data_IF_097893113055
#
_entry.id   IF_097893113055
#
_cell.length_a   1.000
_cell.length_b   1.000
_cell.length_c   1.000
_cell.angle_alpha   90.00
_cell.angle_beta   90.00
_cell.angle_gamma   90.00
#
_symmetry.space_group_name_H-M   'P 1'
#
loop_
_entity.id
_entity.type
_entity.pdbx_description
1 polymer ?
#
# COMPACT_ATOMS: atom_id res chain seq x y z
N UNK A 1 35.93 -32.30 -32.87
CA UNK A 1 35.76 -33.12 -32.10
C UNK A 1 37.18 -32.77 -30.96
N UNK A 2 37.30 -31.13 -30.10
CA UNK A 2 38.70 -31.22 -29.59
C UNK A 2 37.89 -31.84 -27.86
N UNK A 3 38.34 -32.59 -27.35
CA UNK A 3 38.13 -32.55 -26.16
C UNK A 3 38.96 -32.17 -24.93
N UNK A 4 38.13 -31.45 -24.19
CA UNK A 4 38.13 -30.59 -22.59
C UNK A 4 38.98 -31.59 -21.95
N UNK A 5 39.90 -31.30 -21.67
CA UNK A 5 41.09 -32.23 -20.37
C UNK A 5 40.98 -30.97 -19.51
N UNK A 6 39.90 -31.54 -18.56
CA UNK A 6 39.71 -31.62 -16.99
C UNK A 6 40.90 -31.70 -16.08
N UNK A 7 42.05 -31.15 -16.46
CA UNK A 7 42.92 -31.81 -15.40
C UNK A 7 42.45 -31.83 -13.52
N UNK A 8 42.25 -32.84 -12.49
CA UNK A 8 42.06 -32.97 -11.38
C UNK A 8 43.02 -31.83 -10.68
N UNK A 9 42.55 -30.32 -10.57
CA UNK A 9 43.40 -28.88 -9.58
C UNK A 9 43.47 -29.66 -8.00
N UNK A 10 44.66 -29.73 -8.11
CA UNK A 10 45.49 -30.47 -6.80
C UNK A 10 44.22 -29.48 -5.68
N UNK A 11 44.29 -30.60 -4.79
CA UNK A 11 43.24 -29.60 -3.24
C UNK A 11 44.14 -28.68 -2.78
N UNK A 12 45.57 -28.55 -2.78
CA UNK A 12 46.48 -27.47 -2.34
C UNK A 12 46.13 -26.11 -3.00
N UNK A 13 45.95 -25.98 -4.59
CA UNK A 13 45.30 -25.08 -5.06
C UNK A 13 43.63 -24.45 -4.83
N UNK A 14 43.07 -25.01 -4.64
CA UNK A 14 41.59 -25.15 -4.43
C UNK A 14 41.77 -24.68 -2.67
N UNK A 15 42.64 -24.90 -1.84
CA UNK A 15 42.94 -24.25 -0.17
C UNK A 15 43.14 -22.48 -0.54
N UNK A 16 44.42 -22.61 -1.65
CA UNK A 16 44.89 -21.45 -1.47
C UNK A 16 43.88 -20.44 -2.45
N UNK A 17 43.06 -20.71 -3.57
CA UNK A 17 41.48 -20.05 -3.85
C UNK A 17 40.96 -19.72 -3.07
N UNK A 18 40.44 -20.34 -2.50
CA UNK A 18 39.70 -20.32 -1.37
C UNK A 18 39.98 -19.57 -0.26
N UNK A 19 41.55 -19.58 -0.06
CA UNK A 19 42.26 -18.42 1.34
C UNK A 19 41.84 -17.13 0.51
N UNK A 20 42.38 -16.52 -0.63
CA UNK A 20 42.49 -15.41 -1.55
C UNK A 20 40.87 -15.21 -1.46
N UNK A 21 39.98 -15.93 -1.67
CA UNK A 21 38.87 -15.45 -1.77
C UNK A 21 38.42 -14.65 -0.49
N UNK A 22 38.53 -15.61 0.70
CA UNK A 22 37.78 -15.30 2.32
C UNK A 22 38.98 -14.07 2.07
N UNK A 23 39.63 -14.06 1.66
CA UNK A 23 40.99 -12.60 2.58
C UNK A 23 40.23 -11.34 1.28
N UNK A 24 39.57 -12.27 -0.21
CA UNK A 24 38.78 -10.50 -0.63
C UNK A 24 37.68 -10.26 0.24
N UNK A 25 36.55 -10.96 0.39
CA UNK A 25 35.26 -10.91 1.29
C UNK A 25 35.61 -9.98 2.21
N UNK A 26 36.91 -10.37 3.21
CA UNK A 26 37.21 -9.79 4.68
C UNK A 26 37.69 -8.34 4.32
N UNK A 27 38.65 -8.09 2.98
CA UNK A 27 38.37 -6.50 2.63
C UNK A 27 37.32 -5.77 2.08
N UNK A 28 36.28 -6.31 1.32
CA UNK A 28 35.47 -5.80 0.93
C UNK A 28 34.42 -5.32 2.32
N UNK A 29 34.55 -6.62 3.21
CA UNK A 29 33.42 -6.09 4.46
C UNK A 29 33.82 -5.11 5.14
N UNK A 30 35.40 -4.91 5.32
CA UNK A 30 36.16 -4.32 6.34
C UNK A 30 36.01 -2.69 5.43
N UNK A 31 36.20 -2.55 4.44
CA UNK A 31 35.65 -1.31 3.67
C UNK A 31 34.64 -0.75 3.28
N UNK A 32 33.48 -2.26 3.33
CA UNK A 32 32.46 -1.35 3.45
C UNK A 32 31.66 -1.03 4.82
N UNK A 33 32.46 -1.63 6.32
CA UNK A 33 31.94 -1.27 7.55
C UNK A 33 32.91 0.40 7.86
N UNK A 34 33.96 0.75 7.21
CA UNK A 34 34.47 1.71 7.27
C UNK A 34 34.08 3.26 6.20
N UNK A 35 33.04 2.58 4.78
CA UNK A 35 32.40 3.31 4.67
C UNK A 35 31.16 3.99 5.64
N UNK A 36 30.40 2.73 6.34
CA UNK A 36 29.49 3.14 7.17
C UNK A 36 29.72 3.90 8.30
N UNK A 37 31.04 3.64 8.68
CA UNK A 37 31.12 4.53 9.93
C UNK A 37 31.76 5.91 9.73
N UNK A 38 32.40 6.16 8.24
CA UNK A 38 32.80 7.41 8.00
C UNK A 38 31.35 8.31 7.47
N UNK A 39 30.45 7.72 6.63
CA UNK A 39 28.77 8.09 6.69
C UNK A 39 28.52 8.10 8.44
N UNK A 40 28.29 7.62 9.07
CA UNK A 40 27.82 7.65 10.52
C UNK A 40 28.89 8.84 10.85
N UNK A 41 29.85 9.35 10.73
CA UNK A 41 31.03 10.63 11.35
C UNK A 41 30.67 11.79 10.66
N UNK A 42 29.93 11.59 9.25
CA UNK A 42 29.31 13.13 9.03
C UNK A 42 28.80 13.99 9.93
N UNK A 43 29.04 14.96 9.67
CA UNK A 43 28.55 15.91 10.45
C UNK A 43 26.69 15.83 10.94
N UNK A 44 25.88 16.09 11.53
CA UNK A 44 24.65 15.94 11.08
C UNK A 44 24.13 17.27 10.29
N UNK A 45 23.49 17.29 9.25
CA UNK A 45 22.47 18.38 9.07
C UNK A 45 21.61 18.91 10.14
N UNK A 46 22.15 20.28 10.15
CA UNK A 46 21.41 20.96 11.08
C UNK A 46 20.02 20.63 10.77
N UNK A 47 19.23 20.42 11.68
CA UNK A 47 17.64 20.38 12.29
C UNK A 47 17.22 21.49 11.50
N UNK A 48 17.66 22.83 12.31
CA UNK A 48 16.52 24.16 11.55
C UNK A 48 17.05 24.14 9.87
N UNK A 49 17.96 23.98 9.39
CA UNK A 49 17.99 23.71 7.76
C UNK A 49 17.32 22.96 6.96
N UNK A 50 17.08 21.68 7.53
CA UNK A 50 16.20 20.38 6.94
C UNK A 50 14.37 21.09 6.72
N UNK A 51 14.35 21.78 8.49
CA UNK A 51 12.61 22.05 8.44
C UNK A 51 12.50 23.33 7.45
N UNK A 52 13.54 23.95 7.22
CA UNK A 52 13.21 25.21 6.56
C UNK A 52 13.26 24.56 5.14
N UNK A 53 14.13 23.85 4.43
CA UNK A 53 13.38 22.99 3.50
C UNK A 53 12.62 22.38 3.11
N UNK A 54 12.21 21.83 3.79
CA UNK A 54 10.90 21.31 4.14
C UNK A 54 9.83 21.55 4.01
N UNK A 55 9.51 23.18 4.59
CA UNK A 55 8.86 24.10 4.54
C UNK A 55 8.08 24.62 3.27
N UNK A 56 10.13 24.97 2.60
CA UNK A 56 9.76 25.75 1.40
C UNK A 56 9.35 24.88 0.20
N UNK A 57 9.77 23.50 0.52
CA UNK A 57 9.00 22.32 -0.41
C UNK A 57 7.90 22.42 -0.23
N UNK A 58 7.17 21.87 0.99
CA UNK A 58 5.64 22.17 1.51
C UNK A 58 4.82 23.64 0.40
N UNK A 59 5.54 24.69 0.54
CA UNK A 59 5.47 25.93 0.02
C UNK A 59 5.06 25.78 -1.52
N UNK A 60 5.90 25.34 -2.05
CA UNK A 60 6.08 24.99 -3.16
C UNK A 60 4.98 23.94 -4.13
N UNK A 61 4.99 22.71 -3.05
CA UNK A 61 3.97 21.80 -3.61
C UNK A 61 2.88 22.55 -3.18
N UNK A 62 2.03 23.02 -2.24
CA UNK A 62 0.66 23.37 -2.62
C UNK A 62 0.66 24.60 -3.28
N UNK A 63 1.44 25.70 -4.16
CA UNK A 63 1.06 26.50 -5.37
C UNK A 63 0.86 25.48 -6.23
N UNK A 64 1.84 24.61 -6.76
CA UNK A 64 1.78 23.95 -7.41
C UNK A 64 0.33 22.99 -7.39
N UNK A 65 -0.01 22.34 -6.39
CA UNK A 65 -1.02 21.83 -6.34
C UNK A 65 -1.96 23.10 -6.73
N UNK A 66 -2.56 23.89 -5.89
CA UNK A 66 -3.35 24.69 -6.72
C UNK A 66 -3.45 25.22 -8.37
N UNK A 67 -2.94 25.19 -8.71
CA UNK A 67 -2.59 25.57 -10.12
C UNK A 67 -2.62 24.70 -11.14
N UNK A 68 -2.80 22.88 -10.41
CA UNK A 68 -3.18 21.97 -11.40
C UNK A 68 -4.47 21.74 -12.61
N UNK A 69 -5.37 22.31 -11.60
CA UNK A 69 -6.50 22.40 -12.64
C UNK A 69 -6.85 22.98 -14.02
N UNK A 70 -5.86 24.48 -13.73
CA UNK A 70 -5.51 25.53 -15.01
C UNK A 70 -4.39 24.77 -15.82
N UNK A 71 -3.64 24.58 -15.18
CA UNK A 71 -2.74 23.72 -16.05
C UNK A 71 -3.54 22.45 -17.05
N UNK A 72 -3.61 21.66 -16.13
CA UNK A 72 -4.17 20.57 -16.82
C UNK A 72 -5.43 21.25 -17.91
N UNK A 73 -6.13 22.03 -17.54
CA UNK A 73 -7.24 23.14 -19.27
C UNK A 73 -6.60 23.60 -20.03
N UNK A 74 -5.41 24.28 -19.50
CA UNK A 74 -4.71 24.88 -20.37
C UNK A 74 -4.00 23.82 -21.62
N UNK A 75 -3.09 22.95 -21.20
CA UNK A 75 -2.54 22.07 -21.81
C UNK A 75 -3.58 21.27 -22.71
N UNK A 76 -4.37 20.82 -21.71
CA UNK A 76 -5.85 19.80 -22.96
C UNK A 76 -6.46 21.00 -24.30
N UNK A 77 -6.89 22.10 -23.89
CA UNK A 77 -7.31 23.10 -24.80
C UNK A 77 -6.60 24.08 -25.88
N UNK A 78 -5.25 24.32 -25.23
CA UNK A 78 -4.69 25.46 -25.36
C UNK A 78 -3.29 24.97 -26.26
N UNK A 79 -2.78 23.45 -25.67
CA UNK A 79 -1.41 22.90 -26.44
C UNK A 79 -1.90 21.51 -27.58
N UNK A 80 -3.38 21.12 -26.92
CA UNK A 80 -3.27 19.93 -27.89
C UNK A 80 -4.74 20.35 -28.47
N UNK A 81 -5.31 21.73 -28.19
CA UNK A 81 -6.63 21.66 -29.05
C UNK A 81 -7.99 21.04 -28.91
N UNK A 82 -8.31 19.83 -28.24
CA UNK A 82 -8.84 19.40 -27.63
C UNK A 82 -10.34 19.62 -27.47
N UNK A 83 -11.61 19.69 -27.42
CA UNK A 83 -12.76 20.30 -27.12
C UNK A 83 -12.43 19.40 -25.77
N UNK A 84 -13.61 19.55 -24.33
CA UNK A 84 -13.73 18.91 -22.92
C UNK A 84 -14.91 18.46 -23.35
N UNK A 85 -15.56 18.87 -24.33
CA UNK A 85 -17.16 18.21 -24.15
C UNK A 85 -16.56 16.96 -25.57
N UNK A 86 -15.54 16.22 -25.90
CA UNK A 86 -15.15 15.11 -26.58
C UNK A 86 -14.76 13.86 -25.37
N UNK A 87 -15.04 12.68 -25.55
CA UNK A 87 -14.55 12.08 -24.95
C UNK A 87 -13.06 11.92 -24.93
N UNK A 88 -12.69 12.22 -25.83
CA UNK A 88 -11.05 12.11 -25.80
C UNK A 88 -10.33 13.61 -25.13
N UNK A 89 -10.93 14.58 -25.27
CA UNK A 89 -10.68 15.98 -24.43
C UNK A 89 -10.78 15.53 -22.88
N UNK A 90 -11.98 15.09 -22.62
CA UNK A 90 -12.10 14.67 -21.18
C UNK A 90 -11.61 13.46 -20.57
N UNK A 91 -10.84 12.45 -21.49
CA UNK A 91 -9.84 11.80 -20.75
C UNK A 91 -8.49 11.91 -20.80
N UNK A 92 -8.07 12.91 -21.21
CA UNK A 92 -6.80 13.97 -21.69
C UNK A 92 -6.77 15.11 -20.40
N UNK A 93 -7.81 15.55 -20.10
CA UNK A 93 -7.66 16.25 -19.16
C UNK A 93 -7.69 15.75 -18.07
N UNK A 94 -8.71 14.77 -17.47
CA UNK A 94 -8.23 13.79 -16.56
C UNK A 94 -7.29 13.54 -16.74
N UNK A 95 -6.19 12.46 -17.16
CA UNK A 95 -5.32 12.17 -17.24
C UNK A 95 -3.89 13.09 -16.73
N UNK A 96 -3.93 14.29 -17.19
CA UNK A 96 -2.90 15.54 -17.20
C UNK A 96 -3.40 15.55 -15.96
N UNK A 97 -4.76 16.03 -15.11
CA UNK A 97 -4.51 16.35 -13.58
C UNK A 97 -4.47 15.12 -12.99
N UNK A 98 -5.05 14.07 -13.23
CA UNK A 98 -4.52 13.22 -11.95
C UNK A 98 -3.51 12.76 -11.87
N UNK A 99 -3.07 12.22 -13.07
CA UNK A 99 -0.92 11.75 -12.61
C UNK A 99 -0.38 12.94 -11.89
N UNK A 100 0.00 13.92 -11.95
CA UNK A 100 0.49 14.81 -10.90
C UNK A 100 -0.06 14.94 -9.74
N UNK A 101 -1.18 15.29 -9.98
CA UNK A 101 -2.05 15.49 -8.58
C UNK A 101 -1.75 13.77 -7.60
N UNK A 102 -2.16 12.86 -8.08
CA UNK A 102 -1.86 11.36 -6.97
C UNK A 102 -0.66 11.25 -7.36
N UNK A 103 0.54 11.48 -7.95
CA UNK A 103 2.32 11.62 -7.32
C UNK A 103 2.24 13.09 -6.08
N UNK A 104 1.94 13.74 -6.40
CA UNK A 104 2.47 14.83 -5.65
C UNK A 104 1.83 14.63 -4.15
N UNK A 105 0.25 13.87 -4.06
CA UNK A 105 -0.40 13.32 -2.94
C UNK A 105 0.59 12.40 -2.05
N UNK A 106 0.87 11.32 -3.22
CA UNK A 106 1.58 10.16 -2.40
C UNK A 106 2.88 10.39 -2.32
N UNK A 107 3.74 11.43 -2.97
CA UNK A 107 5.03 11.67 -2.44
C UNK A 107 5.18 12.27 -0.89
N UNK A 108 3.88 13.07 -0.58
CA UNK A 108 3.49 13.93 0.80
C UNK A 108 3.25 12.95 1.73
N UNK A 109 2.18 11.63 1.30
CA UNK A 109 1.71 10.68 2.15
C UNK A 109 2.95 9.76 2.53
N UNK A 110 4.12 9.46 1.46
CA UNK A 110 4.61 8.44 1.93
C UNK A 110 5.83 9.04 2.44
N UNK A 111 6.17 10.51 2.41
CA UNK A 111 7.33 11.22 3.13
C UNK A 111 6.76 11.16 4.35
N UNK A 112 5.55 12.01 4.68
CA UNK A 112 4.58 11.76 6.64
C UNK A 112 4.74 10.06 6.50
N UNK A 113 4.49 9.48 6.43
CA UNK A 113 4.32 7.81 6.42
C UNK A 113 5.68 7.53 7.25
N UNK A 114 6.90 7.62 6.38
CA UNK A 114 7.84 7.20 6.28
C UNK A 114 8.71 8.14 7.48
N UNK A 115 8.24 9.40 8.05
CA UNK A 115 8.84 10.13 8.45
C UNK A 115 7.91 9.25 10.04
N UNK A 116 6.25 9.02 10.05
CA UNK A 116 5.42 8.19 10.98
C UNK A 116 6.18 6.85 11.10
N UNK A 117 6.57 6.08 10.49
CA UNK A 117 6.97 5.24 10.84
C UNK A 117 8.34 4.71 11.49
N UNK A 118 9.27 5.83 11.06
CA UNK A 118 10.71 6.05 12.43
C UNK A 118 9.99 5.66 13.96
N UNK A 119 8.77 6.35 14.20
CA UNK A 119 7.83 6.42 15.02
C UNK A 119 7.74 5.13 15.75
N UNK A 120 7.36 4.21 15.01
CA UNK A 120 6.56 2.98 15.40
C UNK A 120 7.30 2.14 14.75
N UNK A 121 8.35 1.30 15.49
CA UNK A 121 9.19 -0.02 15.48
C UNK A 121 8.26 -0.78 15.32
N UNK A 122 8.54 -1.96 14.35
CA UNK A 122 8.06 -3.08 14.68
C UNK A 122 8.27 -4.16 15.95
N UNK A 123 9.04 -3.83 16.33
CA UNK A 123 9.53 -4.51 17.98
C UNK A 123 8.26 -4.12 19.04
N UNK A 124 8.06 -2.81 18.83
CA UNK A 124 7.47 -2.32 19.78
C UNK A 124 6.24 -3.07 19.72
N UNK A 125 5.14 -2.44 18.79
CA UNK A 125 3.93 -3.42 17.99
C UNK A 125 4.02 -4.83 18.18
N UNK A 126 5.33 -5.75 17.97
CA UNK A 126 5.87 -6.48 18.79
C UNK A 126 5.14 -6.97 20.34
N UNK A 127 6.05 -6.79 20.83
CA UNK A 127 6.20 -6.40 22.21
C UNK A 127 4.16 -6.22 22.45
N UNK A 128 3.83 -5.33 22.54
CA UNK A 128 2.25 -5.38 22.33
C UNK A 128 0.86 -6.15 22.02
N UNK A 129 1.40 -6.94 20.95
CA UNK A 129 1.17 -8.36 20.54
C UNK A 129 1.52 -9.54 21.04
N UNK A 130 3.02 -9.66 21.59
CA UNK A 130 3.08 -10.81 21.89
C UNK A 130 2.60 -10.92 23.35
N UNK A 131 2.56 -12.79 23.46
CA UNK A 131 1.62 -13.37 24.54
C UNK A 131 0.28 -13.12 24.61
N UNK A 132 -0.32 -12.64 23.50
CA UNK A 132 -2.33 -12.31 23.66
C UNK A 132 -2.25 -13.57 22.88
N UNK A 133 -3.32 -13.93 23.02
CA UNK A 133 -4.34 -14.70 22.27
C UNK A 133 -4.47 -14.37 20.63
N UNK A 134 -4.83 -15.30 19.76
CA UNK A 134 -4.72 -15.15 18.42
C UNK A 134 -5.55 -14.03 18.18
N UNK A 135 -7.01 -14.35 18.92
CA UNK A 135 -8.14 -13.27 18.66
C UNK A 135 -7.77 -12.17 19.31
N UNK A 136 -7.14 -11.86 20.59
CA UNK A 136 -6.91 -10.64 20.79
C UNK A 136 -6.01 -9.72 19.90
N UNK A 137 -4.61 -10.69 19.21
CA UNK A 137 -3.93 -10.13 18.53
C UNK A 137 -4.74 -9.61 17.36
N UNK A 138 -5.17 -10.18 16.85
CA UNK A 138 -6.54 -10.05 15.47
C UNK A 138 -7.58 -8.69 15.66
N UNK A 139 -8.13 -8.53 16.71
CA UNK A 139 -8.79 -7.13 17.27
C UNK A 139 -7.46 -5.86 17.71
N UNK A 140 -6.58 -6.02 18.45
CA UNK A 140 -5.74 -5.10 18.31
C UNK A 140 -4.81 -4.39 17.43
N UNK A 141 -4.64 -5.61 16.43
CA UNK A 141 -3.75 -5.29 15.37
C UNK A 141 -5.36 -4.24 13.85
N UNK A 142 -6.48 -5.14 14.03
CA UNK A 142 -7.12 -4.47 13.52
C UNK A 142 -7.52 -2.66 13.97
N UNK A 143 -7.91 -2.44 15.07
CA UNK A 143 -7.96 -1.37 15.86
C UNK A 143 -6.67 -0.29 15.78
N UNK A 144 -5.57 -0.75 15.59
CA UNK A 144 -4.37 0.18 15.17
C UNK A 144 -4.24 0.50 14.01
N UNK A 145 -4.61 -0.49 12.87
CA UNK A 145 -5.19 -0.28 11.14
C UNK A 145 -6.07 0.70 11.03
N UNK A 146 -7.22 1.26 11.99
CA UNK A 146 -7.75 2.76 12.09
C UNK A 146 -7.40 3.26 12.77
N UNK A 147 -6.63 3.25 13.64
CA UNK A 147 -5.70 4.74 13.45
C UNK A 147 -4.60 4.88 13.38
N UNK A 148 -4.15 4.17 12.55
CA UNK A 148 -2.87 4.18 11.38
C UNK A 148 -3.27 5.09 9.99
N UNK A 149 -3.20 6.48 9.74
CA UNK A 149 -3.54 6.88 8.28
C UNK A 149 -2.54 6.45 7.61
N UNK A 150 -2.65 4.82 7.30
CA UNK A 150 -1.56 4.08 6.57
C UNK A 150 -2.43 3.82 5.22
N UNK A 151 -2.29 4.16 4.25
CA UNK A 151 -2.65 3.67 2.73
C UNK A 151 -1.89 2.01 2.47
N UNK A 152 -2.88 1.48 0.97
CA UNK A 152 -2.26 0.33 0.97
C UNK A 152 -0.60 0.30 0.54
N UNK A 153 0.03 1.52 0.07
CA UNK A 153 1.06 1.61 -0.35
C UNK A 153 2.21 1.43 0.51
N UNK A 154 1.82 1.60 2.00
CA UNK A 154 2.19 2.27 3.11
C UNK A 154 2.49 1.16 4.33
N UNK A 155 0.84 0.01 4.01
CA UNK A 155 0.56 -0.88 4.70
C UNK A 155 1.36 -2.15 4.75
N UNK A 156 2.20 -2.24 3.66
CA UNK A 156 2.86 -2.99 3.35
C UNK A 156 4.26 -3.57 3.69
N UNK A 157 5.09 -2.25 3.87
CA UNK A 157 6.52 -2.95 4.39
C UNK A 157 5.80 -2.53 6.00
N UNK A 158 4.95 -2.01 6.85
CA UNK A 158 4.72 -2.13 7.80
C UNK A 158 4.28 -3.56 8.37
N UNK A 159 3.51 -4.52 7.55
CA UNK A 159 3.18 -5.76 7.24
C UNK A 159 4.65 -6.58 7.44
N UNK A 160 5.03 -6.03 6.03
CA UNK A 160 6.78 -7.11 6.28
C UNK A 160 7.49 -6.87 7.91
N UNK A 161 7.34 -5.48 8.54
CA UNK A 161 8.27 -5.74 9.60
C UNK A 161 7.19 -6.22 11.12
N UNK A 162 5.92 -6.22 10.70
CA UNK A 162 5.35 -7.16 11.62
C UNK A 162 5.37 -8.62 11.59
N UNK A 163 5.55 -9.43 10.41
CA UNK A 163 6.13 -10.72 10.14
C UNK A 163 7.19 -10.92 10.39
N UNK A 164 8.30 -10.36 10.29
CA UNK A 164 9.62 -10.17 10.31
C UNK A 164 9.86 -10.02 12.10
N UNK A 165 9.36 -9.32 12.73
CA UNK A 165 9.45 -9.17 14.20
C UNK A 165 8.66 -10.75 14.36
N UNK A 166 7.99 -11.39 13.77
CA UNK A 166 7.30 -12.80 14.33
C UNK A 166 6.04 -12.38 15.00
N UNK A 167 5.42 -11.68 14.81
CA UNK A 167 4.14 -11.63 14.80
C UNK A 167 3.25 -12.38 14.14
N UNK A 168 2.02 -13.32 14.57
CA UNK A 168 1.81 -14.27 13.96
C UNK A 168 0.81 -13.55 12.70
N UNK A 169 0.73 -14.45 11.92
CA UNK A 169 0.21 -14.41 10.22
C UNK A 169 -0.88 -13.76 10.03
N UNK A 170 -1.70 -14.11 10.55
CA UNK A 170 -3.34 -14.05 10.88
C UNK A 170 -3.57 -12.74 11.46
N UNK A 171 -2.63 -11.81 12.53
CA UNK A 171 -2.55 -10.70 13.40
C UNK A 171 -1.51 -9.58 12.54
N UNK A 172 -1.13 -9.56 11.67
CA UNK A 172 -0.39 -9.15 10.75
C UNK A 172 -1.08 -8.64 9.37
N UNK A 173 -2.06 -9.57 9.18
CA UNK A 173 -3.62 -9.72 8.03
C UNK A 173 -4.60 -8.20 8.56
N UNK A 174 -4.83 -8.97 9.61
CA UNK A 174 -5.89 -7.99 10.29
C UNK A 174 -5.67 -6.18 10.56
N UNK A 175 -4.50 -6.13 10.00
CA UNK A 175 -3.78 -4.75 10.24
C UNK A 175 -3.54 -4.87 8.87
N UNK A 176 -3.52 -5.11 8.34
CA UNK A 176 -2.71 -5.29 6.69
C UNK A 176 -4.46 -4.80 5.70
N UNK A 177 -5.43 -5.45 6.18
CA UNK A 177 -6.53 -5.30 5.65
C UNK A 177 -7.81 -3.56 5.91
N UNK A 178 -7.67 -3.81 7.32
CA UNK A 178 -8.10 -2.63 8.32
C UNK A 178 -8.10 -1.56 7.98
N UNK A 179 -6.59 -1.42 7.95
CA UNK A 179 -5.63 0.22 7.46
C UNK A 179 -6.35 0.53 6.41
N UNK A 180 -6.44 0.37 5.09
CA UNK A 180 -6.53 0.96 3.84
C UNK A 180 -7.95 1.16 4.37
N UNK A 181 -8.65 0.16 4.28
CA UNK A 181 -10.18 -0.65 4.04
C UNK A 181 -11.38 0.83 5.09
N UNK A 182 -10.75 1.05 6.62
CA UNK A 182 -11.65 1.75 7.54
C UNK A 182 -10.40 2.58 7.67
N UNK A 183 -10.02 3.82 7.32
CA UNK A 183 -9.01 4.54 7.02
C UNK A 183 -10.22 5.63 7.88
N UNK A 184 -9.31 6.81 8.54
CA UNK A 184 -9.73 7.99 9.02
C UNK A 184 -10.80 8.79 8.15
N UNK A 185 -10.24 8.87 6.66
CA UNK A 185 -10.37 9.56 5.65
C UNK A 185 -11.93 8.77 4.58
N UNK A 186 -11.48 7.54 4.87
CA UNK A 186 -13.11 6.98 4.20
C UNK A 186 -13.96 7.00 5.40
N UNK A 187 -14.22 7.29 6.80
CA UNK A 187 -14.67 7.45 7.42
C UNK A 187 -15.27 8.61 7.24
N UNK A 188 -14.79 9.81 7.46
CA UNK A 188 -14.71 11.19 7.83
C UNK A 188 -15.91 11.30 6.49
N UNK A 189 -15.72 10.54 5.08
CA UNK A 189 -16.00 10.94 3.68
C UNK A 189 -17.30 10.10 3.78
N UNK A 190 -17.47 9.39 4.18
CA UNK A 190 -18.80 8.33 4.66
C UNK A 190 -20.15 8.83 5.40
N UNK A 191 -19.13 9.58 6.18
CA UNK A 191 -20.18 10.19 7.34
C UNK A 191 -20.69 11.47 6.80
N UNK A 192 -19.86 12.33 5.58
CA UNK A 192 -20.19 13.17 5.16
C UNK A 192 -21.16 13.20 4.14
N UNK A 193 -21.61 12.14 3.34
CA UNK A 193 -22.01 11.52 2.30
C UNK A 193 -23.38 10.66 2.38
N UNK A 194 -23.62 9.78 3.10
CA UNK A 194 -24.11 8.72 3.60
C UNK A 194 -25.01 8.93 5.31
N UNK A 195 -24.28 9.63 6.00
CA UNK A 195 -24.41 9.90 7.19
C UNK A 195 -23.79 9.21 8.44
N UNK A 196 -24.33 9.10 9.75
CA UNK A 196 -23.38 8.59 11.13
C UNK A 196 -23.94 7.31 10.86
N UNK A 197 -25.10 6.95 10.48
CA UNK A 197 -25.41 5.52 10.61
C UNK A 197 -24.95 4.44 9.69
N UNK A 198 -25.28 5.37 8.33
CA UNK A 198 -24.16 4.02 7.14
C UNK A 198 -22.46 4.30 7.66
N UNK A 199 -21.89 4.89 8.13
CA UNK A 199 -20.02 5.11 8.31
C UNK A 199 -19.94 4.43 9.28
N UNK A 200 -21.34 4.25 10.93
CA UNK A 200 -20.73 3.52 12.22
C UNK A 200 -20.87 1.89 11.28
N UNK A 201 -21.82 1.60 10.63
CA UNK A 201 -22.35 0.30 10.47
C UNK A 201 -20.78 0.12 9.22
N UNK A 202 -20.21 0.26 8.56
CA UNK A 202 -19.18 0.58 7.78
C UNK A 202 -18.25 0.27 8.30
N UNK A 203 -17.98 1.30 9.36
CA UNK A 203 -16.98 0.95 10.09
C UNK A 203 -17.00 -0.09 10.92
N UNK A 204 -18.02 -0.65 11.40
CA UNK A 204 -17.96 -2.15 12.55
C UNK A 204 -17.98 -3.64 11.12
N UNK A 205 -18.61 -3.41 10.27
CA UNK A 205 -18.51 -4.54 9.10
C UNK A 205 -17.35 -4.30 8.28
N UNK A 206 -16.23 -3.53 8.60
CA UNK A 206 -15.00 -3.35 7.94
C UNK A 206 -14.52 -4.10 8.82
N UNK A 207 -14.37 -3.61 9.71
CA UNK A 207 -13.15 -3.94 11.18
C UNK A 207 -13.87 -5.29 11.02
N UNK A 208 -15.20 -5.81 11.25
CA UNK A 208 -15.26 -7.41 11.30
C UNK A 208 -14.43 -8.21 10.42
N UNK A 209 -14.54 -7.78 9.07
CA UNK A 209 -14.05 -8.36 7.88
C UNK A 209 -12.64 -8.42 8.09
N UNK A 210 -11.99 -7.62 8.01
CA UNK A 210 -10.62 -7.66 8.68
C UNK A 210 -10.32 -8.69 9.78
N UNK A 211 -10.93 -8.36 11.02
CA UNK A 211 -10.55 -8.95 11.96
C UNK A 211 -10.82 -11.03 11.47
N UNK A 212 -11.67 -10.99 10.97
CA UNK A 212 -12.40 -12.03 10.72
C UNK A 212 -11.43 -12.98 9.33
N UNK A 213 -11.02 -12.04 8.71
CA UNK A 213 -10.59 -12.35 7.39
C UNK A 213 -8.72 -13.05 8.23
N UNK A 214 -8.01 -11.88 9.37
CA UNK A 214 -7.11 -12.23 9.57
C UNK A 214 -7.15 -13.78 10.49
N UNK A 215 -8.05 -13.37 11.10
CA UNK A 215 -8.27 -15.07 11.91
C UNK A 215 -8.47 -16.58 11.15
N UNK A 216 -9.21 -16.27 9.54
CA UNK A 216 -8.91 -17.39 8.73
C UNK A 216 -8.29 -17.66 8.32
N UNK A 217 -7.50 -16.63 7.58
CA UNK A 217 -5.86 -16.43 6.89
C UNK A 217 -4.93 -17.41 8.17
N UNK A 218 -4.91 -16.94 9.38
CA UNK A 218 -3.96 -17.63 10.11
C UNK A 218 -4.48 -19.04 10.65
N UNK A 219 -5.74 -19.34 10.84
CA UNK A 219 -5.91 -20.49 10.83
C UNK A 219 -5.32 -21.39 9.23
N UNK A 220 -5.38 -21.02 8.43
CA UNK A 220 -5.07 -21.76 6.89
C UNK A 220 -3.52 -21.88 7.43
N UNK A 221 -2.76 -21.93 8.38
CA UNK A 221 -1.52 -21.85 8.66
C UNK A 221 -0.51 -21.85 7.36
N UNK A 222 -0.71 -20.74 6.51
CA UNK A 222 -0.23 -20.52 5.18
C UNK A 222 1.43 -19.66 5.35
N UNK A 223 2.03 -19.73 6.46
CA UNK A 223 3.34 -18.87 7.03
C UNK A 223 4.53 -19.23 6.12
N UNK A 224 4.51 -20.66 5.76
CA UNK A 224 5.57 -21.07 4.46
C UNK A 224 5.28 -20.59 3.01
N UNK A 225 4.22 -19.69 2.74
CA UNK A 225 3.73 -19.55 1.70
C UNK A 225 4.25 -17.88 1.57
N UNK A 226 4.75 -17.09 2.34
CA UNK A 226 5.59 -15.86 2.76
C UNK A 226 6.24 -16.18 1.81
N UNK A 227 7.12 -15.10 1.14
CA UNK A 227 8.49 -15.29 0.52
C UNK A 227 9.45 -15.27 1.13
N UNK A 228 10.48 -16.28 0.35
CA UNK A 228 11.83 -17.01 1.84
C UNK A 228 12.80 -16.07 1.85
N UNK A 229 12.81 -14.88 1.84
CA UNK A 229 13.97 -13.43 1.83
C UNK A 229 13.03 -13.03 2.91
N UNK A 230 11.68 -12.90 3.49
CA UNK A 230 10.85 -12.63 4.13
C UNK A 230 11.13 -13.27 5.46
N UNK A 231 11.43 -14.85 5.42
CA UNK A 231 11.60 -15.85 6.46
C UNK A 231 12.75 -15.99 6.71
N UNK A 232 13.41 -15.76 6.09
CA UNK A 232 15.41 -15.46 6.46
C UNK A 232 15.59 -14.29 7.83
N UNK A 233 14.81 -13.39 6.99
CA UNK A 233 14.93 -12.03 8.37
C UNK A 233 14.15 -12.10 9.36
N UNK A 234 13.14 -13.02 9.62
CA UNK A 234 12.67 -13.24 10.56
C UNK A 234 13.25 -14.03 11.88
N UNK A 235 14.32 -15.28 11.29
CA UNK A 235 14.77 -16.34 11.50
C UNK A 235 16.16 -15.78 12.23
N UNK A 236 16.10 -14.45 11.45
CA UNK A 236 17.78 -13.76 12.03
C UNK A 236 17.12 -12.64 13.11
N UNK A 237 16.00 -12.15 13.01
CA UNK A 237 15.15 -11.32 13.91
C UNK A 237 15.30 -12.14 15.27
N UNK A 238 15.26 -13.30 14.80
CA UNK A 238 14.36 -14.34 16.63
C UNK A 238 15.77 -14.54 16.79
N UNK A 239 16.79 -14.83 15.98
CA UNK A 239 18.14 -15.80 16.66
C UNK A 239 18.84 -14.66 17.24
N UNK A 240 18.90 -13.31 16.66
CA UNK A 240 20.10 -12.23 17.13
C UNK A 240 18.73 -11.38 18.39
N UNK A 241 18.99 -11.82 19.35
CA UNK A 241 17.81 -10.47 20.22
C UNK A 241 17.47 -9.47 19.86
N UNK A 242 16.64 -8.56 19.54
CA UNK A 242 16.56 -7.37 18.48
C UNK A 242 17.69 -6.24 19.16
N UNK A 243 18.86 -6.13 18.67
CA UNK A 243 19.44 -4.16 19.42
C UNK A 243 17.96 -3.70 18.88
N UNK A 244 17.98 -3.26 19.95
CA UNK A 244 16.82 -1.85 20.61
C UNK A 244 17.77 -0.38 19.58
N UNK A 245 16.89 -0.70 18.09
CA UNK A 245 17.30 0.29 17.28
C UNK A 245 17.56 2.08 18.49
N UNK A 246 18.47 2.53 18.53
CA UNK A 246 18.57 3.83 19.20
C UNK A 246 17.53 4.57 18.54
N UNK A 247 16.31 6.01 19.29
CA UNK A 247 15.60 6.69 19.05
C UNK A 247 16.25 7.60 17.97
N UNK A 248 15.70 7.33 17.02
CA UNK A 248 16.56 8.13 16.00
C UNK A 248 16.17 9.73 16.03
N UNK A 249 16.93 10.42 15.68
CA UNK A 249 16.72 11.92 16.12
C UNK A 249 16.03 12.76 14.85
N UNK A 250 15.35 13.66 15.24
CA UNK A 250 14.57 14.44 14.13
C UNK A 250 14.95 15.10 12.95
N UNK A 251 16.47 14.94 12.99
CA UNK A 251 16.82 14.84 11.60
C UNK A 251 16.78 13.66 10.60
N UNK A 252 16.95 12.64 11.33
CA UNK A 252 17.39 11.11 10.96
C UNK A 252 15.69 11.14 10.15
N UNK A 253 14.92 11.34 11.20
CA UNK A 253 13.66 10.43 11.11
C UNK A 253 13.18 11.77 9.48
N UNK A 254 13.63 12.61 9.53
CA UNK A 254 13.22 13.50 7.97
C UNK A 254 14.07 12.44 7.01
N UNK A 255 15.16 12.28 6.88
CA UNK A 255 15.72 11.46 5.96
C UNK A 255 15.13 10.26 5.90
N UNK A 256 14.61 9.36 6.89
CA UNK A 256 13.98 8.20 6.64
C UNK A 256 12.48 8.48 6.07
N UNK A 257 11.98 9.93 6.09
CA UNK A 257 10.59 10.10 5.20
C UNK A 257 11.23 10.33 3.47
N UNK A 258 12.27 11.01 3.43
CA UNK A 258 13.11 11.20 2.08
C UNK A 258 13.03 10.05 1.44
N UNK A 259 13.94 8.84 2.05
CA UNK A 259 14.40 7.59 1.50
C UNK A 259 13.19 6.71 1.11
N UNK A 260 12.00 7.06 2.25
CA UNK A 260 10.70 6.27 1.59
C UNK A 260 10.48 6.91 0.39
N UNK A 261 10.53 8.38 0.20
CA UNK A 261 9.85 9.04 -0.78
C UNK A 261 10.55 7.86 -2.00
N UNK A 262 12.01 8.14 -2.25
CA UNK A 262 12.88 7.28 -3.11
C UNK A 262 12.55 6.05 -3.81
N UNK A 263 12.25 5.47 -3.01
CA UNK A 263 12.49 3.76 -2.66
C UNK A 263 11.27 3.41 -3.08
N UNK A 264 10.02 4.27 -2.58
CA UNK A 264 8.61 3.44 -2.94
C UNK A 264 7.79 4.29 -4.29
N UNK A 265 8.19 6.16 -4.44
CA UNK A 265 7.78 6.23 -5.17
C UNK A 265 8.56 6.34 -6.76
N UNK A 266 9.89 6.12 -5.97
CA UNK A 266 10.65 5.82 -7.54
C UNK A 266 10.32 4.60 -7.88
N UNK A 267 10.22 3.49 -7.43
CA UNK A 267 9.98 2.13 -8.05
C UNK A 267 8.70 2.01 -8.40
N UNK A 268 7.58 2.65 -8.22
CA UNK A 268 6.27 2.37 -8.61
C UNK A 268 5.19 3.27 -9.52
N UNK A 269 5.93 4.60 -9.38
CA UNK A 269 5.53 6.30 -10.05
C UNK A 269 4.95 5.71 -11.98
N UNK A 270 5.95 4.75 -12.63
CA UNK A 270 5.38 3.93 -14.29
C UNK A 270 4.09 3.66 -13.97
N UNK A 271 3.93 2.38 -12.86
CA UNK A 271 2.75 1.56 -12.92
C UNK A 271 1.61 2.73 -12.41
N UNK A 272 1.75 3.51 -11.57
CA UNK A 272 0.55 4.75 -11.02
C UNK A 272 0.47 5.17 -12.07
N UNK A 273 1.37 6.04 -13.06
CA UNK A 273 1.03 6.50 -14.30
C UNK A 273 0.57 5.89 -15.34
N UNK A 274 0.82 4.43 -15.42
CA UNK A 274 0.05 3.25 -16.19
C UNK A 274 -1.44 3.26 -15.77
N UNK A 275 -1.33 2.91 -14.76
CA UNK A 275 -3.14 2.68 -14.15
C UNK A 275 -3.97 4.07 -14.43
N UNK A 276 -3.40 5.44 -14.15
CA UNK A 276 -4.27 6.29 -14.14
C UNK A 276 -4.63 6.94 -15.40
N UNK A 277 -3.73 5.95 -16.56
CA UNK A 277 -3.74 6.15 -18.35
C UNK A 277 -4.67 5.54 -18.56
N UNK A 278 -5.08 4.14 -18.07
CA UNK A 278 -6.25 3.12 -18.08
C UNK A 278 -7.32 3.61 -17.60
N UNK A 279 -7.29 4.54 -16.49
CA UNK A 279 -8.29 4.88 -16.07
C UNK A 279 -8.83 6.02 -16.81
N UNK A 280 -8.09 6.97 -17.18
CA UNK A 280 -8.26 8.58 -17.83
C UNK A 280 -8.89 7.81 -19.32
N UNK A 281 -9.08 6.55 -19.95
CA UNK A 281 -9.40 6.18 -20.85
C UNK A 281 -10.78 5.32 -20.50
N UNK A 282 -11.13 5.06 -19.14
CA UNK A 282 -12.31 4.72 -18.70
C UNK A 282 -13.31 5.55 -18.28
N UNK A 283 -12.40 6.73 -17.86
CA UNK A 283 -13.32 8.05 -17.53
C UNK A 283 -14.12 8.58 -19.11
N UNK A 284 -13.20 8.36 -20.04
CA UNK A 284 -13.74 9.51 -21.04
C UNK A 284 -14.83 8.25 -22.11
N UNK A 285 -14.35 7.61 -21.85
CA UNK A 285 -15.20 6.32 -22.82
C UNK A 285 -16.31 5.36 -22.24
N UNK A 286 -15.94 4.85 -20.74
CA UNK A 286 -17.32 4.46 -20.13
C UNK A 286 -18.13 5.68 -19.53
N UNK A 287 -19.85 5.10 -20.08
CA UNK A 287 -20.64 6.04 -19.48
C UNK A 287 -21.31 5.75 -18.12
N UNK A 288 -21.31 6.36 -17.41
CA UNK A 288 -21.91 6.24 -16.33
C UNK A 288 -23.05 5.90 -15.93
N UNK A 289 -23.86 5.95 -16.99
CA UNK A 289 -25.18 4.95 -17.20
C UNK A 289 -24.73 3.66 -17.38
N UNK A 290 -23.74 2.77 -18.08
CA UNK A 290 -23.51 1.16 -18.27
C UNK A 290 -22.96 1.24 -16.54
N UNK A 291 -22.22 1.56 -15.87
CA UNK A 291 -21.75 1.11 -14.84
C UNK A 291 -23.27 0.84 -13.67
N UNK A 292 -24.15 2.32 -13.75
CA UNK A 292 -25.75 2.16 -12.92
C UNK A 292 -26.04 1.02 -13.73
N UNK A 293 -26.50 0.44 -15.07
CA UNK A 293 -27.22 -0.27 -15.45
C UNK A 293 -27.09 -1.81 -14.76
N UNK A 294 -25.49 -2.21 -14.94
CA UNK A 294 -24.65 -2.92 -13.86
C UNK A 294 -24.83 -2.94 -12.62
N UNK A 295 -25.02 -1.97 -11.65
CA UNK A 295 -24.85 -1.93 -10.38
C UNK A 295 -26.25 -1.71 -9.67
N UNK A 296 -27.68 -1.21 -10.83
CA UNK A 296 -28.80 -0.97 -10.50
C UNK A 296 -29.76 -1.64 -10.51
N UNK A 297 -29.48 -3.04 -10.68
CA UNK A 297 -30.44 -4.09 -10.68
C UNK A 297 -30.72 -4.47 -9.28
N UNK A 298 -32.13 -4.69 -8.73
CA UNK A 298 -32.07 -5.39 -7.53
C UNK A 298 -31.78 -7.10 -7.51
N UNK A 299 -30.71 -7.20 -8.41
CA UNK A 299 -30.24 -8.59 -8.91
C UNK A 299 -28.95 -9.01 -7.63
N UNK A 300 -29.09 -10.28 -7.16
CA UNK A 300 -27.95 -10.49 -6.21
C UNK A 300 -26.65 -10.72 -6.89
N UNK A 301 -26.85 -10.70 -8.39
CA UNK A 301 -25.51 -10.46 -9.35
C UNK A 301 -24.47 -9.49 -9.65
N UNK A 302 -24.97 -7.90 -8.84
CA UNK A 302 -24.83 -6.97 -8.81
C UNK A 302 -23.52 -6.95 -7.94
N UNK A 303 -23.67 -7.27 -6.44
CA UNK A 303 -22.52 -7.41 -5.59
C UNK A 303 -21.31 -8.12 -6.14
N UNK A 304 -21.23 -8.99 -6.68
CA UNK A 304 -20.27 -10.09 -6.93
C UNK A 304 -20.13 -8.83 -7.94
N UNK A 305 -20.65 -8.66 -9.44
CA UNK A 305 -20.15 -7.83 -10.56
C UNK A 305 -19.57 -6.69 -10.23
N UNK A 306 -19.53 -6.05 -9.42
CA UNK A 306 -19.41 -4.23 -8.69
C UNK A 306 -17.66 -4.27 -7.65
N UNK A 307 -17.89 -5.73 -7.11
CA UNK A 307 -16.55 -6.79 -6.89
C UNK A 307 -15.65 -6.70 -7.48
N UNK A 308 -15.86 -7.56 -8.89
CA UNK A 308 -15.21 -7.74 -9.84
C UNK A 308 -14.82 -6.94 -10.54
N UNK A 309 -15.29 -6.29 -10.87
CA UNK A 309 -14.95 -4.49 -11.44
C UNK A 309 -14.04 -3.47 -10.46
N UNK A 310 -14.28 -3.98 -9.52
CA UNK A 310 -13.34 -3.06 -8.51
C UNK A 310 -12.13 -3.36 -8.36
N UNK A 311 -11.83 -4.73 -8.17
CA UNK A 311 -10.20 -5.09 -8.02
C UNK A 311 -9.37 -4.83 -9.00
N UNK A 312 -9.55 -4.53 -10.33
CA UNK A 312 -8.87 -3.96 -11.57
C UNK A 312 -8.91 -2.35 -10.95
N UNK A 313 -9.81 -2.19 -10.78
CA UNK A 313 -9.39 -0.63 -10.34
C UNK A 313 -8.02 -0.01 -9.32
N UNK A 314 -7.53 1.37 -9.72
CA UNK A 314 -6.36 1.62 -8.89
C UNK A 314 -7.14 3.24 -8.33
N UNK A 315 -8.04 3.37 -7.39
CA UNK A 315 -8.36 4.25 -6.72
C UNK A 315 -7.40 4.51 -5.35
N UNK A 316 -7.89 5.65 -4.75
CA UNK A 316 -7.80 6.29 -2.98
C UNK A 316 -9.08 6.24 -3.11
N UNK A 317 -9.35 6.46 -1.45
CA UNK A 317 -10.40 6.42 -0.33
C UNK A 317 -11.12 7.68 -1.47
N UNK A 318 -10.28 8.71 -1.36
CA UNK A 318 -11.02 9.96 -1.96
C UNK A 318 -10.97 10.06 -3.22
N UNK A 319 -10.53 8.98 -4.68
CA UNK A 319 -10.72 9.20 -5.78
C UNK A 319 -11.72 8.09 -6.08
N UNK A 320 -12.33 7.05 -5.09
CA UNK A 320 -13.43 6.68 -5.31
C UNK A 320 -14.77 7.76 -4.56
N UNK A 321 -14.85 8.33 -4.69
CA UNK A 321 -15.85 9.48 -3.73
C UNK A 321 -17.11 9.81 -4.93
N UNK A 322 -16.28 10.42 -5.16
CA UNK A 322 -16.78 11.05 -6.53
C UNK A 322 -17.99 10.21 -7.89
N UNK A 323 -17.05 8.84 -8.10
CA UNK A 323 -17.90 7.84 -8.79
C UNK A 323 -19.25 6.90 -7.56
N UNK A 324 -18.64 6.63 -6.53
CA UNK A 324 -19.85 6.59 -5.54
C UNK A 324 -21.26 7.52 -5.45
N UNK A 325 -20.86 8.59 -5.62
CA UNK A 325 -21.72 9.52 -5.77
C UNK A 325 -22.78 9.45 -6.76
N UNK A 326 -21.79 9.55 -7.62
CA UNK A 326 -22.76 9.55 -9.39
C UNK A 326 -23.31 7.96 -9.18
N UNK A 327 -22.95 6.72 -8.71
CA UNK A 327 -23.60 5.64 -9.06
C UNK A 327 -24.96 5.51 -8.21
N UNK A 328 -24.53 6.30 -6.61
CA UNK A 328 -25.68 6.25 -6.06
C UNK A 328 -26.68 7.34 -6.13
N UNK A 329 -26.69 8.39 -7.16
CA UNK A 329 -27.25 9.47 -8.00
C UNK A 329 -28.27 8.56 -9.19
N UNK A 330 -27.73 7.71 -9.85
CA UNK A 330 -28.37 7.39 -10.28
C UNK A 330 -28.80 5.95 -9.98
N UNK A 331 -29.04 5.77 -9.07
CA UNK A 331 -30.24 4.27 -8.48
C UNK A 331 -29.38 3.19 -7.64
N UNK A 332 -28.15 3.25 -8.06
CA UNK A 332 -27.41 1.72 -7.29
C UNK A 332 -27.76 1.65 -6.41
N UNK A 333 -27.92 0.76 -5.85
CA UNK A 333 -27.99 0.05 -4.48
C UNK A 333 -26.87 0.31 -3.81
N UNK A 334 -27.08 0.62 -2.06
CA UNK A 334 -26.27 1.06 -1.71
C UNK A 334 -24.94 0.35 -0.89
N UNK A 335 -25.19 -1.13 -0.57
CA UNK A 335 -24.58 -1.90 -0.28
C UNK A 335 -23.82 -2.36 -1.46
N UNK A 336 -24.28 -2.52 -2.97
CA UNK A 336 -23.31 -2.43 -3.99
C UNK A 336 -22.43 -1.35 -4.70
N UNK A 337 -22.44 0.02 -3.83
CA UNK A 337 -21.56 1.10 -3.99
C UNK A 337 -20.42 0.71 -3.05
N UNK A 338 -21.23 0.50 -1.68
CA UNK A 338 -20.00 -0.04 -1.00
C UNK A 338 -19.37 -1.00 -1.16
N UNK A 339 -19.74 -2.01 -1.28
CA UNK A 339 -18.95 -3.69 -1.90
C UNK A 339 -17.97 -3.16 -3.03
N UNK A 340 -18.46 -2.18 -4.22
CA UNK A 340 -17.36 -1.72 -5.47
C UNK A 340 -16.09 -1.03 -4.29
N UNK A 341 -16.52 0.11 -3.22
CA UNK A 341 -15.42 0.99 -2.99
C UNK A 341 -14.90 -0.03 -1.68
N UNK A 342 -14.87 -0.98 -1.30
CA UNK A 342 -14.19 -1.87 -0.64
C UNK A 342 -13.03 -2.79 -0.88
N UNK A 343 -13.52 -3.46 -2.30
CA UNK A 343 -13.44 -4.21 -3.50
C UNK A 343 -11.79 -3.13 -4.02
N UNK A 344 -12.18 -1.70 -4.67
CA UNK A 344 -10.85 -0.81 -5.02
C UNK A 344 -9.72 -0.80 -4.14
N UNK A 345 -10.27 -0.10 -2.65
CA UNK A 345 -9.59 -0.35 -1.59
C UNK A 345 -8.77 -1.42 -0.98
N UNK A 346 -9.05 -2.44 -0.77
CA UNK A 346 -8.78 -3.77 0.02
C UNK A 346 -8.25 -4.40 -1.11
N UNK A 347 -8.66 -4.55 -2.19
CA UNK A 347 -8.17 -5.64 -3.04
C UNK A 347 -7.74 -5.04 -5.14
N UNK A 348 -7.02 -3.88 -4.42
CA UNK A 348 -6.82 -3.49 -5.89
C UNK A 348 -5.89 -4.09 -6.77
N UNK A 349 -5.60 -3.81 -8.19
CA UNK A 349 -4.47 -4.50 -8.47
C UNK A 349 -2.86 -4.04 -8.19
N UNK A 350 -2.27 -2.51 -7.87
CA UNK A 350 -1.79 -2.02 -7.33
C UNK A 350 -1.28 -3.09 -5.46
N UNK A 351 -1.92 -3.05 -5.33
CA UNK A 351 -2.10 -3.97 -3.77
C UNK A 351 -1.56 -5.39 -4.18
N UNK A 352 -2.52 -6.05 -5.17
CA UNK A 352 -1.63 -7.34 -5.75
C UNK A 352 -0.77 -7.46 -5.65
N UNK A 353 0.16 -6.66 -6.28
CA UNK A 353 1.54 -6.43 -7.37
C UNK A 353 2.73 -6.00 -6.19
N UNK A 354 1.75 -5.50 -4.86
CA UNK A 354 3.16 -5.30 -4.28
C UNK A 354 3.06 -6.23 -3.03
N UNK A 355 1.95 -6.64 -2.94
CA UNK A 355 1.49 -7.76 -1.89
C UNK A 355 2.22 -9.11 -2.72
N UNK A 356 2.03 -9.43 -3.62
CA UNK A 356 3.14 -10.15 -4.64
C UNK A 356 4.48 -10.61 -4.48
N UNK A 357 5.42 -8.98 -3.97
CA UNK A 357 6.76 -9.30 -3.78
C UNK A 357 6.83 -9.88 -2.36
N UNK A 358 6.14 -10.36 -1.77
CA UNK A 358 6.06 -10.61 -0.11
C UNK A 358 5.48 -11.81 0.02
N UNK A 359 4.47 -12.16 -0.79
CA UNK A 359 3.64 -13.26 -0.72
C UNK A 359 3.77 -14.07 -1.99
N UNK A 360 3.93 -15.64 -1.65
CA UNK A 360 3.47 -16.64 -2.87
C UNK A 360 2.52 -16.80 -3.24
N UNK A 361 1.72 -17.00 -4.76
CA UNK A 361 0.75 -16.45 -4.80
C UNK A 361 -0.69 -17.43 -4.33
N UNK A 362 -0.40 -18.71 -3.79
CA UNK A 362 -1.04 -19.64 -2.81
C UNK A 362 -1.77 -18.94 -1.84
N UNK A 363 -0.99 -17.74 -0.81
CA UNK A 363 -1.56 -17.03 0.02
C UNK A 363 -1.98 -15.84 -0.28
N UNK A 364 -1.61 -15.20 -1.83
CA UNK A 364 -2.24 -14.06 -2.15
C UNK A 364 -3.70 -14.25 -2.48
N UNK A 365 -3.78 -15.79 -3.26
CA UNK A 365 -5.22 -16.54 -3.46
C UNK A 365 -6.35 -16.69 -2.41
N UNK A 366 -5.66 -17.04 -1.68
CA UNK A 366 -6.60 -17.24 -0.16
C UNK A 366 -6.43 -15.72 0.10
N UNK A 367 -5.87 -14.62 0.28
CA UNK A 367 -6.41 -13.22 0.90
C UNK A 367 -7.70 -12.79 -0.20
N UNK A 368 -7.02 -12.57 -1.23
CA UNK A 368 -7.90 -12.45 -2.22
C UNK A 368 -9.53 -13.09 -1.90
N UNK A 369 -9.62 -14.14 -2.20
CA UNK A 369 -10.60 -15.31 -1.46
C UNK A 369 -11.52 -14.98 -0.57
N UNK A 370 -11.47 -14.45 0.60
CA UNK A 370 -11.62 -14.81 1.99
C UNK A 370 -11.63 -13.10 2.31
N UNK A 371 -10.80 -12.16 1.72
CA UNK A 371 -11.12 -10.88 1.78
C UNK A 371 -12.49 -10.47 0.96
N UNK A 372 -12.27 -11.07 -0.32
CA UNK A 372 -13.18 -11.32 -1.05
C UNK A 372 -14.92 -11.44 -0.66
N UNK A 373 -15.06 -12.23 -0.53
CA UNK A 373 -15.77 -13.42 0.26
C UNK A 373 -16.83 -12.63 1.85
N UNK A 374 -15.67 -11.95 2.24
CA UNK A 374 -15.85 -10.76 3.17
C UNK A 374 -16.75 -9.56 2.60
N UNK A 375 -16.26 -9.04 1.42
CA UNK A 375 -16.49 -7.42 0.74
C UNK A 375 -18.47 -8.56 0.47
N UNK A 376 -18.37 -9.27 -0.20
CA UNK A 376 -19.32 -9.63 -0.92
C UNK A 376 -20.68 -9.62 0.27
N UNK A 377 -19.94 -10.48 1.35
CA UNK A 377 -20.99 -10.46 2.39
C UNK A 377 -21.49 -9.16 3.07
N UNK A 378 -20.56 -8.04 3.55
CA UNK A 378 -21.11 -6.99 3.76
C UNK A 378 -21.77 -6.40 2.70
N UNK A 379 -21.54 -6.33 1.12
CA UNK A 379 -22.43 -5.86 -0.15
C UNK A 379 -23.90 -6.51 0.36
N UNK A 380 -23.92 -7.22 0.30
CA UNK A 380 -25.55 -8.17 0.36
C UNK A 380 -26.21 -7.86 1.41
N UNK A 381 -25.26 -7.87 3.15
CA UNK A 381 -25.65 -7.05 4.44
C UNK A 381 -26.63 -5.89 4.22
N UNK A 382 -25.69 -5.08 3.60
CA UNK A 382 -26.00 -3.59 3.36
C UNK A 382 -27.46 -3.50 2.77
N UNK A 383 -27.58 -4.21 1.85
CA UNK A 383 -29.01 -4.02 0.79
C UNK A 383 -29.83 -4.74 1.62
N UNK A 384 -29.47 -5.90 2.16
CA UNK A 384 -30.70 -6.48 2.82
C UNK A 384 -31.17 -5.71 4.44
N UNK A 385 -30.55 -4.57 5.16
CA UNK A 385 -30.37 -3.58 6.00
C UNK A 385 -31.50 -2.50 5.53
N UNK A 386 -30.79 -1.71 4.30
CA UNK A 386 -30.96 -0.39 3.84
C UNK A 386 -31.49 -0.48 2.06
#
# INVERSE_FOLDING_TARGET
>A
MAGCDCKPKTVREAREQLRAQRAEVRRAESEAREKRVAEALAPPSTLPGKLGLASAALIIWWNLYGMLPDIARFLTQGVFGLDLSSHLGASVEFFLYDTPKVLMLLTLIVFFVGVLRSFFTPERTRRLLAGKSEAAGNVLAALLGIVTPFCSCSAVPLFIGFLSAGVPLGVTFSFLISAPMVNEVAVVLLYGLLGWKVAAIYMGTGLAVAMVSGFVIGRLRLERHVEDWVQAVRSENLAGGGDEAEPLGWAERIDAGALAVRDIVGKVWLWVVAGIAVGAGIHGYVPEGMLASIMGREAWWSVPAAVAIGIPMYSNAAGIVPVAQALLGKGAALGTVLAFMMAVIALSLPEMVILRKVLKPRLLAAFVGVVGLGILLVGFLFNAIL
#
